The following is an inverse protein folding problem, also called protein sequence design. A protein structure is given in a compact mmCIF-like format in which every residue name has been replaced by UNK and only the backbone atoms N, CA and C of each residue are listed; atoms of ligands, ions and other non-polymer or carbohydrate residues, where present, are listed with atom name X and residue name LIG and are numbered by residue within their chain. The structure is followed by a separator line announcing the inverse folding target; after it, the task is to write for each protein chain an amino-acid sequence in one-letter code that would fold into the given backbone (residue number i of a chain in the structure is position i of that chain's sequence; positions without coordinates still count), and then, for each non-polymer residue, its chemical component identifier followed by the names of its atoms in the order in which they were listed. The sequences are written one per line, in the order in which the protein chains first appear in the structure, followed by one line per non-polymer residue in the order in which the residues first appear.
data_IF_668567590683
#
_entry.id   IF_668567590683
#
_cell.length_a   1.000
_cell.length_b   1.000
_cell.length_c   1.000
_cell.angle_alpha   90.00
_cell.angle_beta   90.00
_cell.angle_gamma   90.00
#
_symmetry.space_group_name_H-M   'P 1'
#
loop_
_entity.id
_entity.type
_entity.pdbx_description
1 polymer ?
#
# COMPACT_ATOMS: atom_id res chain seq x y z
N UNK A 1 -10.47 -6.74 17.76
CA UNK A 1 -11.56 -6.23 15.73
C UNK A 1 -11.49 -5.14 15.50
N UNK A 2 -12.53 -4.69 16.47
CA UNK A 2 -13.54 -3.69 16.31
C UNK A 2 -12.20 -1.99 16.85
N UNK A 3 -11.08 -2.15 17.65
CA UNK A 3 -10.53 -1.37 17.71
C UNK A 3 -9.27 -1.48 16.83
N UNK A 4 -8.85 -2.53 16.23
CA UNK A 4 -7.95 -2.73 15.45
C UNK A 4 -8.26 -2.01 14.13
N UNK A 5 -9.42 -2.57 13.72
CA UNK A 5 -9.88 -1.71 12.47
C UNK A 5 -9.79 0.01 12.76
N UNK A 6 -10.28 0.44 13.73
CA UNK A 6 -10.57 1.66 13.66
C UNK A 6 -9.48 2.50 13.72
N UNK A 7 -7.99 1.60 14.50
CA UNK A 7 -7.12 2.89 14.48
C UNK A 7 -6.21 2.50 13.30
N UNK A 8 -6.41 1.20 12.88
CA UNK A 8 -5.57 1.03 11.14
C UNK A 8 -6.52 2.45 10.07
N UNK A 9 -7.56 2.67 10.28
CA UNK A 9 -8.65 2.95 9.31
C UNK A 9 -8.26 4.77 9.69
N UNK A 10 -8.29 4.80 10.92
CA UNK A 10 -7.59 6.38 11.73
C UNK A 10 -6.18 6.45 10.78
N UNK A 11 -5.30 5.63 11.16
CA UNK A 11 -3.72 6.26 10.49
C UNK A 11 -3.81 5.65 9.11
N UNK A 12 -4.87 5.38 8.37
CA UNK A 12 -4.66 5.45 7.03
C UNK A 12 -5.39 7.00 6.41
N UNK A 13 -6.44 7.64 7.47
CA UNK A 13 -7.23 8.99 7.13
C UNK A 13 -5.90 10.15 7.40
N UNK A 14 -5.60 9.43 8.57
CA UNK A 14 -4.50 11.03 8.95
C UNK A 14 -2.88 10.58 7.97
N UNK A 15 -2.51 9.17 7.62
CA UNK A 15 -1.66 9.56 6.78
C UNK A 15 -1.77 9.76 5.21
N UNK A 16 -3.19 9.41 4.83
CA UNK A 16 -3.56 10.69 3.76
C UNK A 16 -4.04 12.48 3.81
N UNK A 17 -4.25 12.20 5.04
CA UNK A 17 -4.52 13.96 5.08
C UNK A 17 -2.96 14.62 5.30
N UNK A 18 -1.89 14.43 5.54
CA UNK A 18 -0.51 14.42 5.95
C UNK A 18 -0.12 14.76 4.63
N UNK A 19 -0.31 13.08 3.39
CA UNK A 19 -0.09 13.76 2.39
C UNK A 19 -0.59 14.33 1.19
N UNK A 20 -1.96 14.88 1.66
CA UNK A 20 -2.67 15.77 1.20
C UNK A 20 -2.46 17.18 1.44
N UNK A 21 -1.69 17.26 2.72
CA UNK A 21 -1.55 18.46 3.00
C UNK A 21 -0.27 18.71 2.15
N UNK A 22 0.90 18.34 2.77
CA UNK A 22 1.83 18.29 1.86
C UNK A 22 1.83 18.75 0.32
N UNK A 23 1.09 17.55 -0.22
CA UNK A 23 0.82 18.31 -1.53
C UNK A 23 -0.17 19.58 -1.94
N UNK A 24 -0.89 19.89 -1.15
CA UNK A 24 -1.33 21.65 -1.13
C UNK A 24 -0.75 22.39 -0.80
N UNK A 25 0.40 22.51 -0.22
CA UNK A 25 1.56 23.67 0.10
C UNK A 25 2.02 23.83 -1.48
N UNK A 26 2.55 22.77 -2.49
CA UNK A 26 2.97 23.02 -3.92
C UNK A 26 1.89 23.80 -4.73
N UNK A 27 0.76 22.94 -4.58
CA UNK A 27 -0.65 23.07 -5.03
C UNK A 27 -0.69 24.94 -5.39
N UNK A 28 -0.62 24.90 -4.26
CA UNK A 28 -1.28 26.73 -3.98
C UNK A 28 -0.20 27.51 -3.79
N UNK A 29 1.11 27.26 -4.10
CA UNK A 29 2.45 28.00 -4.10
C UNK A 29 1.80 28.43 -6.04
N UNK A 30 2.59 30.41 -5.84
CA UNK A 30 2.69 30.50 -6.93
C UNK A 30 3.76 30.23 -7.83
N UNK A 31 3.28 29.46 -8.98
CA UNK A 31 4.41 28.73 -9.84
C UNK A 31 4.44 26.94 -9.33
N UNK A 32 4.31 26.86 -7.93
CA UNK A 32 4.63 25.48 -7.55
C UNK A 32 3.94 24.08 -8.31
N UNK A 33 3.09 24.60 -8.94
CA UNK A 33 2.95 22.97 -10.18
C UNK A 33 4.09 22.92 -11.06
N UNK A 34 5.03 23.46 -11.24
CA UNK A 34 6.58 23.19 -11.97
C UNK A 34 7.39 22.65 -10.82
N UNK A 35 7.11 22.66 -9.53
CA UNK A 35 7.69 21.40 -8.65
C UNK A 35 6.89 20.40 -8.38
N UNK A 36 5.96 20.07 -8.30
CA UNK A 36 4.29 19.27 -8.59
C UNK A 36 5.16 17.97 -9.02
N UNK A 37 4.98 16.71 -8.13
CA UNK A 37 5.66 15.64 -8.78
C UNK A 37 4.67 14.47 -8.34
N UNK A 38 3.48 14.86 -8.42
CA UNK A 38 2.38 14.24 -8.55
C UNK A 38 2.20 13.22 -9.93
N UNK A 39 2.07 12.27 -10.19
CA UNK A 39 2.27 11.61 -11.14
C UNK A 39 0.46 11.97 -12.29
N UNK A 40 -0.09 11.81 -11.05
CA UNK A 40 -1.67 12.15 -11.92
C UNK A 40 -2.13 13.98 -12.45
N UNK A 41 -1.16 14.86 -11.62
CA UNK A 41 -1.25 16.16 -12.27
C UNK A 41 -0.17 16.15 -13.12
N UNK A 42 1.32 15.66 -13.66
CA UNK A 42 2.11 15.85 -14.08
C UNK A 42 1.69 15.40 -15.64
N UNK A 43 1.35 13.69 -15.70
CA UNK A 43 1.09 13.22 -16.34
C UNK A 43 -0.58 13.26 -17.41
N UNK A 44 -1.21 13.05 -16.60
CA UNK A 44 -2.73 13.42 -16.61
C UNK A 44 -3.40 14.63 -16.15
N UNK A 45 -2.74 16.13 -16.38
CA UNK A 45 -3.19 17.53 -16.26
C UNK A 45 -4.40 17.37 -14.72
N UNK A 46 -4.39 16.69 -14.06
CA UNK A 46 -5.54 16.79 -12.94
C UNK A 46 -5.44 17.57 -12.04
N UNK A 47 -6.19 18.36 -12.11
CA UNK A 47 -6.25 19.63 -11.42
C UNK A 47 -6.79 19.02 -9.49
N UNK A 48 -6.72 20.11 -8.07
CA UNK A 48 -6.58 19.96 -7.37
C UNK A 48 -8.29 18.79 -6.65
N UNK A 49 -9.28 19.87 -7.28
CA UNK A 49 -10.50 18.79 -7.33
C UNK A 49 -10.47 17.49 -7.75
N UNK A 50 -9.60 17.31 -8.51
CA UNK A 50 -9.46 15.26 -9.38
C UNK A 50 -8.79 15.13 -8.59
N UNK A 51 -7.51 15.53 -7.81
CA UNK A 51 -6.83 14.81 -6.78
C UNK A 51 -7.49 13.96 -5.54
N UNK A 52 -8.36 15.02 -5.37
CA UNK A 52 -9.57 14.90 -4.02
C UNK A 52 -10.27 13.39 -4.35
N UNK A 53 -11.10 13.32 -6.09
CA UNK A 53 -11.93 12.63 -6.20
C UNK A 53 -11.15 11.09 -6.98
N UNK A 54 -9.89 10.85 -7.15
CA UNK A 54 -8.96 9.75 -7.24
C UNK A 54 -8.69 9.01 -6.11
N UNK A 55 -8.34 9.99 -4.86
CA UNK A 55 -7.96 9.43 -3.28
C UNK A 55 -9.69 8.72 -2.82
N UNK A 56 -10.56 9.12 -2.88
CA UNK A 56 -11.49 8.66 -2.19
C UNK A 56 -12.30 7.73 -3.44
N UNK A 57 -11.90 7.79 -4.29
CA UNK A 57 -11.96 6.37 -5.02
C UNK A 57 -11.14 5.36 -5.03
N UNK A 58 -9.82 5.67 -4.42
CA UNK A 58 -9.04 4.52 -4.41
C UNK A 58 -8.81 4.16 -2.84
N UNK A 59 -8.99 5.14 -2.13
CA UNK A 59 -8.81 4.73 -0.53
C UNK A 59 -10.52 3.91 0.03
N UNK A 60 -11.65 4.75 -0.34
CA UNK A 60 -13.02 3.65 0.25
C UNK A 60 -13.12 2.42 -0.34
N UNK A 61 -12.07 1.96 -1.59
CA UNK A 61 -12.36 0.69 -1.51
C UNK A 61 -11.40 -0.13 -1.11
N UNK A 62 -10.09 0.34 -0.63
CA UNK A 62 -9.01 -0.27 0.29
C UNK A 62 -10.05 -0.43 1.68
N UNK A 63 -10.29 0.53 2.08
CA UNK A 63 -11.03 0.27 3.94
C UNK A 63 -12.17 -0.79 3.68
N UNK A 64 -12.78 -0.79 2.67
CA UNK A 64 -14.06 -2.09 2.71
C UNK A 64 -13.30 -3.65 2.27
N UNK A 65 -12.06 -3.24 1.59
CA UNK A 65 -11.66 -4.53 1.73
C UNK A 65 -10.96 -4.91 3.05
N UNK A 66 -10.45 -3.64 3.95
CA UNK A 66 -9.88 -4.13 5.25
C UNK A 66 -10.91 -4.08 6.08
N UNK A 67 -12.03 -3.97 5.68
CA UNK A 67 -12.87 -3.95 6.82
C UNK A 67 -13.74 -5.71 6.31
N UNK A 68 -13.77 -6.29 5.39
CA UNK A 68 -13.93 -7.47 4.89
C UNK A 68 -12.88 -8.08 5.46
N UNK A 69 -11.61 -8.07 5.50
CA UNK A 69 -10.69 -8.65 5.78
C UNK A 69 -10.90 -8.90 7.57
N UNK A 70 -11.02 -7.86 8.17
CA UNK A 70 -11.42 -7.70 9.78
C UNK A 70 -12.37 -8.78 10.14
N UNK A 71 -13.91 -7.87 9.57
CA UNK A 71 -15.01 -8.55 10.48
C UNK A 71 -15.58 -9.86 9.32
N UNK A 72 -15.39 -9.96 7.99
CA UNK A 72 -16.02 -11.19 7.09
C UNK A 72 -15.02 -12.28 7.02
N UNK A 73 -13.65 -11.94 6.61
CA UNK A 73 -12.79 -13.14 6.27
C UNK A 73 -12.55 -13.88 7.62
N UNK A 74 -12.36 -15.43 7.04
CA UNK A 74 -12.17 -16.39 8.11
C UNK A 74 -11.39 -17.03 7.32
N UNK A 75 -9.75 -17.30 7.37
CA UNK A 75 -8.65 -18.70 7.27
C UNK A 75 -9.68 -19.87 7.15
N UNK A 76 -9.84 -20.47 6.20
CA UNK A 76 -10.07 -21.58 6.20
C UNK A 76 -8.99 -22.67 6.49
N UNK A 77 -9.34 -23.54 7.35
CA UNK A 77 -8.61 -24.98 7.59
C UNK A 77 -8.41 -25.73 5.67
N UNK A 78 -7.73 -25.70 5.26
CA UNK A 78 -7.02 -26.51 4.26
C UNK A 78 -5.92 -26.96 4.18
N UNK A 79 -6.12 -28.56 3.78
CA UNK A 79 -5.63 -29.94 4.52
C UNK A 79 -4.11 -29.64 3.40
N UNK A 80 -2.81 -28.61 3.26
CA UNK A 80 -2.21 -27.88 3.03
C UNK A 80 -1.14 -28.57 3.78
N UNK A 81 -0.37 -29.76 2.59
CA UNK A 81 0.78 -30.32 3.22
C UNK A 81 2.10 -29.53 2.56
N UNK A 82 1.95 -28.76 2.45
CA UNK A 82 3.03 -28.19 1.74
C UNK A 82 4.20 -28.12 3.45
N UNK A 83 5.45 -28.55 3.00
CA UNK A 83 6.54 -28.36 4.16
C UNK A 83 7.35 -26.89 3.73
N UNK A 84 7.23 -26.33 2.84
CA UNK A 84 7.98 -24.73 2.66
C UNK A 84 7.07 -23.48 2.55
N UNK A 85 7.33 -22.61 2.92
CA UNK A 85 6.38 -21.14 2.97
C UNK A 85 5.86 -20.98 1.50
N UNK A 86 6.91 -20.79 0.24
CA UNK A 86 6.97 -21.01 -0.87
C UNK A 86 5.56 -21.38 -1.38
N UNK A 87 5.73 -23.04 -1.38
CA UNK A 87 4.83 -24.24 -1.65
C UNK A 87 3.29 -24.09 -0.99
N UNK A 88 3.76 -23.55 0.23
CA UNK A 88 2.18 -23.07 0.85
C UNK A 88 1.37 -21.77 0.82
N UNK A 89 2.06 -20.71 0.43
CA UNK A 89 1.69 -19.74 -1.00
C UNK A 89 1.10 -20.08 -2.12
N UNK A 90 1.83 -20.67 -2.79
CA UNK A 90 1.24 -21.39 -3.96
C UNK A 90 0.02 -22.02 -4.29
N UNK A 91 0.03 -23.23 -3.34
CA UNK A 91 -1.13 -24.00 -3.02
C UNK A 91 -2.54 -23.20 -2.13
N UNK A 92 -2.14 -22.40 -1.47
CA UNK A 92 -2.81 -21.29 -0.51
C UNK A 92 -4.08 -20.49 -1.52
N UNK A 93 -2.82 -20.60 -2.74
CA UNK A 93 -3.83 -19.26 -3.79
C UNK A 93 -4.48 -20.06 -5.04
N UNK A 94 -3.62 -21.30 -5.60
CA UNK A 94 -3.29 -21.83 -6.73
C UNK A 94 -4.45 -23.41 -6.70
N UNK A 95 -4.26 -23.79 -4.88
CA UNK A 95 -4.34 -25.32 -5.06
C UNK A 95 -3.47 -26.40 -5.07
N UNK A 96 -2.14 -25.35 -5.97
CA UNK A 96 -0.78 -26.46 -5.95
C UNK A 96 0.52 -25.72 -5.97
N UNK A 97 1.38 -26.64 -5.61
CA UNK A 97 2.58 -26.03 -5.36
C UNK A 97 3.67 -25.79 -6.25
N UNK A 98 4.40 -25.24 -5.83
CA UNK A 98 5.79 -24.57 -7.24
C UNK A 98 4.77 -23.44 -8.08
N UNK A 99 3.86 -23.21 -7.89
CA UNK A 99 3.09 -22.28 -8.74
C UNK A 99 3.20 -20.44 -8.52
N UNK A 100 3.83 -20.13 -7.60
CA UNK A 100 4.39 -18.71 -6.63
C UNK A 100 4.06 -17.94 -8.23
N UNK A 101 4.77 -17.71 -9.47
CA UNK A 101 5.10 -17.17 -10.89
C UNK A 101 3.68 -16.69 -10.78
N UNK A 102 2.40 -17.38 -10.83
CA UNK A 102 1.14 -17.34 -11.44
C UNK A 102 -0.01 -15.91 -10.54
N UNK A 103 1.20 -15.77 -9.68
CA UNK A 103 0.78 -14.59 -8.66
C UNK A 103 0.84 -13.39 -9.62
N UNK A 104 1.58 -13.20 -10.55
CA UNK A 104 1.77 -11.93 -10.99
C UNK A 104 0.73 -12.08 -12.32
N UNK A 105 0.35 -13.02 -12.62
CA UNK A 105 -0.61 -12.93 -13.88
C UNK A 105 -2.22 -13.80 -14.05
N UNK A 106 -2.49 -14.52 -12.79
CA UNK A 106 -3.12 -15.38 -12.91
C UNK A 106 -4.00 -14.99 -11.23
N UNK A 107 -5.39 -14.95 -11.27
CA UNK A 107 -6.16 -14.58 -9.97
C UNK A 107 -6.22 -15.95 -8.83
N UNK A 108 -6.04 -15.90 -8.16
CA UNK A 108 -6.26 -16.78 -6.79
C UNK A 108 -7.62 -17.41 -7.08
N UNK A 109 -7.61 -18.72 -6.83
CA UNK A 109 -8.89 -20.04 -6.95
C UNK A 109 -10.22 -19.39 -6.14
N UNK A 110 -9.77 -18.56 -5.08
CA UNK A 110 -10.58 -17.93 -3.89
C UNK A 110 -10.27 -16.68 -3.61
N UNK A 111 -11.63 -16.24 -4.39
CA UNK A 111 -11.44 -14.40 -4.38
C UNK A 111 -12.02 -13.70 -3.72
N UNK A 112 -12.52 -14.42 -2.77
CA UNK A 112 -13.23 -13.92 -0.92
C UNK A 112 -11.40 -13.91 -0.22
N UNK A 113 -10.34 -14.99 -0.13
CA UNK A 113 -9.53 -14.72 0.64
C UNK A 113 -8.57 -13.70 -0.19
N UNK A 114 -8.43 -13.60 -1.45
CA UNK A 114 -7.97 -12.54 -2.64
C UNK A 114 -8.29 -11.23 -2.12
N UNK A 115 -9.31 -10.74 -1.81
CA UNK A 115 -10.20 -9.40 -1.58
C UNK A 115 -9.16 -9.22 0.06
N UNK A 116 -9.67 -10.64 0.93
CA UNK A 116 -9.51 -10.18 1.85
C UNK A 116 -7.75 -9.80 2.32
N UNK A 117 -7.08 -10.48 1.61
CA UNK A 117 -5.77 -9.92 1.74
C UNK A 117 -5.13 -8.96 0.96
N UNK A 118 -5.65 -8.79 -0.14
CA UNK A 118 -5.73 -7.27 -0.55
C UNK A 118 -6.20 -6.06 0.35
N UNK A 119 -7.30 -6.07 0.95
CA UNK A 119 -7.46 -5.09 1.78
C UNK A 119 -6.46 -4.65 2.96
N UNK A 120 -6.14 -6.62 3.48
CA UNK A 120 -4.74 -6.07 4.77
C UNK A 120 -3.46 -5.81 4.24
N UNK A 121 -2.85 -5.77 3.04
CA UNK A 121 -1.94 -5.32 2.56
C UNK A 121 -1.55 -3.62 2.15
N UNK A 122 -3.02 -3.61 1.29
CA UNK A 122 -2.93 -1.99 0.92
C UNK A 122 -3.30 -1.07 1.77
N UNK A 123 -3.89 -1.40 2.71
CA UNK A 123 -4.26 -0.55 4.02
C UNK A 123 -3.09 0.17 4.76
N UNK A 124 -2.08 -1.16 4.78
CA UNK A 124 -0.63 -0.94 5.44
C UNK A 124 0.56 -0.49 4.20
N UNK A 125 0.60 -0.86 3.43
CA UNK A 125 1.17 -0.23 2.34
C UNK A 125 0.48 1.25 1.97
N UNK A 126 -0.46 1.69 1.53
CA UNK A 126 -1.22 2.77 1.73
C UNK A 126 -0.47 4.11 2.81
N UNK A 127 -0.34 3.63 4.24
CA UNK A 127 0.32 4.25 5.11
C UNK A 127 1.13 4.69 5.32
N UNK A 128 2.47 3.58 4.87
CA UNK A 128 3.46 3.66 4.51
C UNK A 128 3.60 4.87 3.28
N UNK A 129 2.98 4.32 2.30
CA UNK A 129 3.46 5.76 1.36
C UNK A 129 3.08 6.79 1.17
N UNK A 130 2.39 7.63 2.01
CA UNK A 130 1.83 8.52 2.32
C UNK A 130 2.60 9.10 3.31
N UNK A 131 3.06 8.62 4.00
CA UNK A 131 4.48 9.27 5.03
C UNK A 131 5.47 9.26 4.34
N UNK A 132 5.93 8.51 3.44
CA UNK A 132 6.86 8.47 2.67
C UNK A 132 6.96 9.99 1.53
N UNK A 133 5.66 10.16 1.03
CA UNK A 133 5.80 11.43 0.44
C UNK A 133 5.17 12.63 1.06
N UNK A 134 4.90 12.56 2.00
CA UNK A 134 4.75 13.60 2.86
C UNK A 134 6.00 13.87 3.38
N UNK A 135 6.85 13.04 4.20
CA UNK A 135 8.34 13.27 4.09
C UNK A 135 8.89 13.97 3.51
N UNK A 136 9.22 13.61 2.23
CA UNK A 136 9.71 13.76 0.45
C UNK A 136 8.80 15.13 0.12
N UNK A 137 7.61 15.63 0.52
CA UNK A 137 7.11 16.71 -0.02
C UNK A 137 7.66 18.10 1.08
N UNK A 138 7.34 17.61 2.23
CA UNK A 138 7.45 18.50 3.16
C UNK A 138 9.73 18.77 3.13
N UNK A 139 10.31 18.05 3.19
CA UNK A 139 11.77 18.14 3.08
C UNK A 139 12.03 19.01 2.13
N UNK A 140 11.63 19.02 0.96
CA UNK A 140 11.83 19.56 -0.58
C UNK A 140 11.25 21.02 -0.56
N UNK A 141 9.91 20.95 0.02
CA UNK A 141 9.17 22.51 -0.09
C UNK A 141 10.04 23.36 1.33
N UNK A 142 10.64 22.73 2.27
CA UNK A 142 11.73 23.48 3.23
C UNK A 142 12.75 23.68 2.93
N UNK A 143 13.22 23.03 1.96
CA UNK A 143 14.49 23.10 1.30
C UNK A 143 15.83 22.30 2.49
N UNK A 144 15.30 21.44 2.92
CA UNK A 144 15.72 20.56 4.23
C UNK A 144 17.64 20.40 3.87
N UNK A 145 18.39 20.69 4.35
CA UNK A 145 19.95 20.60 4.03
C UNK A 145 20.56 19.14 4.03
N UNK A 146 19.68 18.40 4.80
CA UNK A 146 19.85 16.72 5.19
C UNK A 146 19.32 16.11 3.83
N UNK A 147 18.50 16.63 3.53
CA UNK A 147 17.62 15.86 2.69
C UNK A 147 18.19 16.41 1.15
N UNK A 148 18.99 17.61 1.04
CA UNK A 148 19.22 18.03 -0.80
C UNK A 148 20.95 17.29 -0.67
N UNK A 149 21.48 17.29 0.54
CA UNK A 149 22.57 16.24 0.34
C UNK A 149 22.06 14.75 -0.05
N UNK A 150 21.28 14.08 0.58
CA UNK A 150 20.70 12.45 -0.01
C UNK A 150 20.21 12.83 -1.41
N UNK A 151 19.24 13.69 -1.72
CA UNK A 151 18.92 13.98 -2.95
C UNK A 151 20.36 14.20 -3.85
N UNK A 152 21.28 14.73 -3.98
CA UNK A 152 22.36 14.72 -4.49
C UNK A 152 23.29 13.59 -4.68
N UNK A 153 23.27 12.83 -3.64
CA UNK A 153 24.21 11.05 -3.67
C UNK A 153 23.05 10.55 -3.98
N UNK A 154 21.98 10.31 -4.46
CA UNK A 154 20.74 9.25 -5.12
C UNK A 154 20.39 9.36 -6.47
N UNK A 155 20.46 11.00 -6.64
CA UNK A 155 20.31 11.84 -7.61
C UNK A 155 18.82 11.66 -8.08
N UNK A 156 17.73 10.77 -7.85
CA UNK A 156 16.50 10.50 -8.08
C UNK A 156 16.05 9.97 -6.75
N UNK A 157 15.58 10.43 -6.15
CA UNK A 157 14.88 10.13 -5.09
C UNK A 157 13.15 9.46 -4.84
N UNK A 158 12.63 9.70 -5.65
CA UNK A 158 11.33 8.68 -6.06
C UNK A 158 11.60 7.78 -6.39
N UNK A 159 12.72 6.62 -6.86
CA UNK A 159 12.71 5.54 -6.95
C UNK A 159 13.52 4.96 -5.56
N UNK A 160 13.93 5.32 -4.63
CA UNK A 160 13.94 5.02 -3.18
C UNK A 160 12.57 4.85 -2.59
N UNK A 161 11.70 6.37 -2.88
CA UNK A 161 10.64 6.26 -2.36
C UNK A 161 9.79 5.29 -2.85
N UNK A 162 9.36 4.84 -4.17
CA UNK A 162 8.92 3.51 -5.02
C UNK A 162 9.08 2.16 -4.34
N UNK A 163 10.70 2.07 -4.22
CA UNK A 163 11.64 0.74 -3.91
C UNK A 163 10.76 0.68 -2.18
N UNK A 164 10.91 1.42 -1.54
CA UNK A 164 10.40 1.71 -0.25
C UNK A 164 8.99 0.96 -0.17
N UNK A 165 7.73 1.42 -0.88
CA UNK A 165 6.88 1.15 -1.26
C UNK A 165 6.25 -0.55 -1.48
N UNK A 166 6.98 -0.78 -2.60
CA UNK A 166 7.14 -1.99 -3.07
C UNK A 166 7.40 -2.63 -1.92
N UNK A 167 8.87 -2.58 -1.53
CA UNK A 167 9.11 -3.52 0.08
C UNK A 167 8.02 -3.32 0.92
N UNK A 168 7.16 -2.48 1.35
CA UNK A 168 6.42 -2.43 2.03
C UNK A 168 5.36 -3.89 1.76
N UNK A 169 4.83 -3.65 0.42
CA UNK A 169 4.08 -4.41 0.04
C UNK A 169 4.45 -5.72 0.15
N UNK A 170 5.45 -6.17 -0.29
CA UNK A 170 6.26 -7.66 -0.50
C UNK A 170 5.80 -8.07 1.49
N UNK A 171 6.21 -6.95 1.97
CA UNK A 171 6.67 -7.41 3.85
C UNK A 171 4.94 -7.30 4.13
N UNK A 172 4.25 -6.92 3.74
CA UNK A 172 3.05 -7.25 4.31
C UNK A 172 2.17 -8.19 3.76
N UNK A 173 2.20 -8.17 2.24
CA UNK A 173 2.31 -9.50 1.68
C UNK A 173 2.09 -11.15 2.44
N UNK A 174 3.75 -10.87 2.39
CA UNK A 174 4.68 -11.94 3.64
C UNK A 174 3.84 -12.44 5.14
N UNK A 175 3.56 -11.18 5.74
CA UNK A 175 3.07 -11.33 7.10
C UNK A 175 1.48 -11.56 6.95
N UNK A 176 0.51 -12.08 5.48
CA UNK A 176 -0.77 -12.25 5.58
C UNK A 176 -1.05 -13.53 5.77
N UNK A 177 0.41 -14.05 4.65
CA UNK A 177 0.21 -15.93 4.14
C UNK A 177 0.98 -15.91 5.77
N UNK A 178 2.01 -15.49 6.55
CA UNK A 178 2.43 -16.28 7.75
C UNK A 178 1.18 -16.24 8.47
N UNK A 179 0.49 -15.49 8.37
CA UNK A 179 -1.10 -15.54 9.57
C UNK A 179 -1.59 -17.09 9.27
N UNK A 180 -2.10 -16.79 7.42
CA UNK A 180 -2.47 -18.07 7.11
C UNK A 180 -1.90 -19.38 7.17
N UNK A 181 -0.73 -19.49 7.41
CA UNK A 181 0.38 -20.85 7.59
C UNK A 181 -0.10 -21.21 9.02
N UNK A 182 0.20 -20.08 10.16
CA UNK A 182 -0.19 -20.33 11.92
C UNK A 182 -1.67 -21.19 11.66
N UNK A 183 -2.72 -20.62 11.00
CA UNK A 183 -4.14 -21.30 11.61
C UNK A 183 -4.32 -22.50 10.81
N UNK A 184 -3.49 -22.98 9.75
CA UNK A 184 -3.20 -24.34 9.23
C UNK A 184 -2.84 -25.26 10.05
N UNK A 185 -1.60 -24.64 10.96
CA UNK A 185 -0.85 -25.56 11.73
C UNK A 185 -1.19 -25.62 13.14
N UNK A 186 -2.55 -24.96 13.74
CA UNK A 186 -3.30 -25.05 14.40
C UNK A 186 -4.34 -26.04 14.05
#
# INVERSE_FOLDING_TARGET
MKLKFLTITFLLLFARGCDFYSTSLWFFEPGGMEGEMNPLTRFFGVGWNGLIIANILVIAPIIACYFFYEFSYRPKKIGIQSTNFLDFASELYFGEKGKLHQMAYKMPRDKRMMIAHFGYVMVRMFIVASFLATFHNLCQYYNAPFYNTFRDIVGRPLFVIYGLIFLSFLYFQYRVFKKEYAVQMQ
#
